data_IF_104502870477
#
_entry.id   IF_104502870477
#
_cell.length_a   1.000
_cell.length_b   1.000
_cell.length_c   1.000
_cell.angle_alpha   90.00
_cell.angle_beta   90.00
_cell.angle_gamma   90.00
#
_symmetry.space_group_name_H-M   'P 1'
#
loop_
_entity.id
_entity.type
_entity.pdbx_description
1 polymer ?
#
# COMPACT_ATOMS: atom_id res chain seq x y z
N UNK A 1 -5.57 -7.24 -10.03
CA UNK A 1 -5.43 -6.02 -10.11
C UNK A 1 -6.48 -5.10 -9.99
N UNK A 2 -6.61 -4.14 -9.25
CA UNK A 2 -7.31 -3.52 -8.77
C UNK A 2 -6.86 -1.93 -8.08
N UNK A 3 -8.84 -0.95 -8.51
CA UNK A 3 -8.30 0.46 -8.26
C UNK A 3 -9.67 0.72 -7.57
N UNK A 4 -9.04 1.87 -6.34
CA UNK A 4 -9.96 2.38 -5.79
C UNK A 4 -11.16 3.70 -6.40
N UNK A 5 -12.10 3.46 -6.32
CA UNK A 5 -12.78 4.63 -6.54
C UNK A 5 -12.60 5.64 -7.39
N UNK A 6 -11.54 6.70 -6.77
CA UNK A 6 -10.78 7.54 -7.09
C UNK A 6 -9.34 7.36 -7.16
N UNK A 7 -8.95 6.02 -7.22
CA UNK A 7 -7.79 5.59 -7.37
C UNK A 7 -7.05 5.26 -8.54
N UNK A 8 -5.72 5.95 -8.59
CA UNK A 8 -4.96 5.28 -9.65
C UNK A 8 -4.10 4.40 -9.61
N UNK A 9 -3.90 3.06 -10.24
CA UNK A 9 -2.86 2.27 -10.29
C UNK A 9 -1.99 1.67 -11.42
N UNK A 10 -1.17 2.60 -11.98
CA UNK A 10 -0.46 3.02 -13.08
C UNK A 10 -0.06 4.32 -13.63
N UNK A 11 -0.05 4.23 -14.79
CA UNK A 11 0.87 5.29 -15.15
C UNK A 11 1.45 5.00 -16.38
N UNK A 12 2.13 6.32 -17.07
CA UNK A 12 2.70 5.77 -18.18
C UNK A 12 4.35 5.41 -17.97
N UNK A 13 4.60 3.80 -18.19
CA UNK A 13 5.72 3.17 -17.94
C UNK A 13 5.27 2.16 -16.78
N UNK A 14 4.04 1.86 -16.05
CA UNK A 14 3.48 1.43 -15.09
C UNK A 14 2.35 0.21 -15.62
N UNK A 15 1.96 -0.44 -14.96
CA UNK A 15 3.02 -1.34 -13.44
C UNK A 15 4.04 -1.78 -14.76
N UNK A 16 5.18 -2.14 -13.87
CA UNK A 16 6.41 -3.04 -14.35
C UNK A 16 7.01 -3.68 -13.28
N UNK A 17 7.91 -4.79 -14.31
CA UNK A 17 8.81 -5.64 -12.92
C UNK A 17 10.33 -4.89 -12.78
N UNK A 18 10.23 -4.21 -11.79
CA UNK A 18 11.99 -4.04 -11.66
C UNK A 18 13.02 -4.58 -10.87
N UNK A 19 14.25 -3.93 -10.75
CA UNK A 19 14.95 -4.50 -9.73
C UNK A 19 14.88 -3.98 -8.43
N UNK A 20 14.46 -4.95 -7.23
CA UNK A 20 14.19 -4.11 -5.99
C UNK A 20 15.88 -5.28 -5.29
N UNK A 21 16.34 -4.33 -4.79
CA UNK A 21 17.52 -4.32 -3.94
C UNK A 21 16.70 -4.07 -2.68
N UNK A 22 16.52 -4.91 -1.46
CA UNK A 22 16.12 -5.30 -0.17
C UNK A 22 17.45 -4.41 0.84
N UNK A 23 18.12 -4.32 0.67
CA UNK A 23 19.49 -4.23 1.58
C UNK A 23 20.05 -5.59 2.19
N UNK A 24 19.92 -7.05 1.82
CA UNK A 24 19.67 -8.44 1.50
C UNK A 24 20.84 -9.08 1.01
N UNK A 25 21.69 -9.78 2.03
CA UNK A 25 23.16 -10.08 0.82
C UNK A 25 22.76 -11.30 -0.59
N UNK A 26 21.67 -11.14 -0.60
CA UNK A 26 20.55 -12.32 -1.43
C UNK A 26 20.47 -10.51 -2.42
N UNK A 27 21.43 -11.59 -4.66
CA UNK A 27 21.09 -11.02 -5.30
C UNK A 27 19.71 -10.14 -5.71
N UNK A 28 19.54 -8.85 -6.14
CA UNK A 28 18.39 -8.07 -6.59
C UNK A 28 17.31 -9.25 -6.64
N UNK A 29 16.02 -9.21 -6.28
CA UNK A 29 14.95 -9.59 -6.28
C UNK A 29 14.01 -8.74 -7.02
N UNK A 30 13.45 -9.29 -8.10
CA UNK A 30 12.24 -8.78 -9.17
C UNK A 30 10.75 -8.34 -8.24
N UNK A 31 10.57 -7.17 -8.55
CA UNK A 31 9.34 -6.58 -7.70
C UNK A 31 8.25 -5.94 -8.76
N UNK A 32 6.93 -6.23 -8.26
CA UNK A 32 5.52 -5.15 -9.04
C UNK A 32 6.10 -4.05 -8.57
N UNK A 33 6.54 -3.09 -9.83
CA UNK A 33 6.28 -1.51 -9.34
C UNK A 33 5.25 -0.85 -9.42
N UNK A 34 4.11 -0.26 -9.05
CA UNK A 34 2.86 0.64 -9.37
C UNK A 34 3.17 1.88 -9.07
N UNK A 35 2.61 2.82 -9.89
CA UNK A 35 2.21 4.30 -9.40
C UNK A 35 0.69 4.24 -8.88
N UNK A 36 0.70 4.90 -7.45
CA UNK A 36 -0.31 5.17 -7.11
C UNK A 36 -0.70 6.44 -6.40
N UNK A 37 -2.19 6.99 -6.88
CA UNK A 37 -2.50 7.89 -6.41
C UNK A 37 -3.52 8.75 -6.82
N UNK A 38 -4.35 9.81 -6.88
CA UNK A 38 -5.64 10.65 -7.38
C UNK A 38 -5.58 10.13 -9.25
N UNK A 39 -6.83 9.69 -9.88
CA UNK A 39 -6.99 10.04 -10.55
C UNK A 39 -7.41 11.43 -11.02
N UNK A 40 -8.52 11.80 -10.21
CA UNK A 40 -8.90 13.06 -10.14
C UNK A 40 -8.25 13.82 -8.94
N UNK A 41 -7.90 15.46 -9.20
CA UNK A 41 -7.34 15.97 -7.79
C UNK A 41 -8.96 16.14 -7.10
N UNK A 42 -9.10 15.81 -5.80
CA UNK A 42 -9.77 15.55 -5.17
C UNK A 42 -9.41 16.41 -3.43
N UNK A 43 -9.47 17.48 -3.18
CA UNK A 43 -9.26 18.33 -2.21
C UNK A 43 -9.60 17.84 -0.65
N UNK A 44 -10.02 17.05 -0.74
CA UNK A 44 -11.08 16.59 0.49
C UNK A 44 -9.63 15.16 0.63
N UNK A 45 -9.81 15.25 2.16
CA UNK A 45 -8.36 14.38 2.68
C UNK A 45 -8.94 12.81 2.81
N UNK A 46 -10.07 12.24 2.48
CA UNK A 46 -10.87 11.27 2.90
C UNK A 46 -10.88 10.10 1.84
N UNK A 47 -10.74 10.57 0.69
CA UNK A 47 -10.59 9.41 -0.59
C UNK A 47 -9.40 8.69 -0.06
N UNK A 48 -9.54 7.19 -0.35
CA UNK A 48 -8.70 6.09 -0.59
C UNK A 48 -8.22 6.20 -2.05
N UNK A 49 -7.06 6.54 -1.92
CA UNK A 49 -6.33 6.94 -3.63
C UNK A 49 -5.76 6.09 -4.00
N UNK A 50 -5.88 4.91 -4.63
CA UNK A 50 -4.97 3.93 -5.23
C UNK A 50 -5.43 2.33 -5.96
N UNK A 51 -5.37 1.25 -5.22
CA UNK A 51 -5.95 -0.06 -5.81
C UNK A 51 -4.98 -1.20 -4.86
N UNK A 52 -4.87 -2.17 -6.12
CA UNK A 52 -4.04 -3.25 -4.97
C UNK A 52 -4.11 -4.50 -6.29
N UNK A 53 -3.71 -5.74 -4.88
CA UNK A 53 -3.53 -6.87 -6.21
C UNK A 53 -4.60 -7.85 -5.34
N UNK A 54 -5.87 -8.48 -5.91
CA UNK A 54 -7.09 -9.42 -5.41
C UNK A 54 -6.53 -10.68 -6.25
N UNK A 55 -6.68 -11.65 -4.80
CA UNK A 55 -7.24 -13.23 -5.60
C UNK A 55 -7.67 -13.77 -4.83
N UNK A 56 -9.07 -14.90 -5.33
CA UNK A 56 -10.00 -15.25 -4.85
C UNK A 56 -9.55 -16.84 -4.61
N UNK A 57 -9.43 -17.28 -3.55
CA UNK A 57 -8.86 -19.08 -3.84
C UNK A 57 -9.97 -19.45 -2.35
N UNK A 58 -9.92 -21.29 -3.10
CA UNK A 58 -10.16 -22.20 -1.79
C UNK A 58 -9.33 -21.94 -0.94
N UNK A 59 -10.13 -22.09 1.07
CA UNK A 59 -9.22 -22.92 1.52
C UNK A 59 -9.67 -23.93 2.49
N UNK A 60 -8.65 -24.42 2.94
CA UNK A 60 -9.12 -25.37 3.89
C UNK A 60 -9.45 -24.67 5.50
N UNK A 61 -9.91 -24.75 6.39
CA UNK A 61 -10.18 -24.30 7.64
C UNK A 61 -8.85 -23.77 8.18
N UNK A 62 -8.74 -22.92 8.75
CA UNK A 62 -7.19 -22.82 9.09
C UNK A 62 -6.71 -21.35 9.58
N UNK A 63 -5.26 -21.30 10.30
CA UNK A 63 -4.92 -20.30 10.27
C UNK A 63 -4.32 -19.64 8.62
N UNK A 64 -4.73 -18.76 8.23
CA UNK A 64 -3.68 -17.82 7.17
C UNK A 64 -2.50 -17.46 7.49
N UNK A 65 -1.16 -17.32 7.12
CA UNK A 65 -0.32 -16.17 7.29
C UNK A 65 -0.10 -15.36 5.73
N UNK A 66 -0.47 -14.23 5.66
CA UNK A 66 0.35 -13.44 4.51
C UNK A 66 1.47 -12.83 4.72
N UNK A 67 2.48 -12.26 3.81
CA UNK A 67 3.14 -12.11 4.22
C UNK A 67 3.88 -11.11 2.46
N UNK A 68 4.12 -10.13 2.46
CA UNK A 68 4.60 -9.52 1.64
C UNK A 68 5.64 -8.19 1.82
N UNK A 69 6.71 -8.26 1.31
CA UNK A 69 7.72 -7.01 1.30
C UNK A 69 7.16 -5.96 0.11
N UNK A 70 7.42 -5.06 1.16
CA UNK A 70 6.21 -3.61 0.45
C UNK A 70 6.99 -2.11 0.47
N UNK A 71 6.98 -0.79 -0.25
CA UNK A 71 7.60 -0.08 0.00
C UNK A 71 7.18 1.32 -0.80
N UNK A 72 7.56 2.37 -0.42
CA UNK A 72 7.22 3.11 -1.72
C UNK A 72 9.08 4.30 -2.05
N UNK A 73 8.52 4.82 -3.09
CA UNK A 73 9.78 5.77 -3.43
C UNK A 73 9.14 7.26 -3.48
N UNK A 74 9.14 8.23 -3.09
CA UNK A 74 8.99 9.67 -3.04
C UNK A 74 9.81 10.47 -4.29
N UNK A 75 9.32 10.48 -5.30
CA UNK A 75 10.23 11.70 -6.41
C UNK A 75 9.13 12.62 -6.96
N UNK A 76 9.44 13.85 -6.46
CA UNK A 76 8.67 15.24 -6.95
C UNK A 76 9.68 16.22 -7.77
N UNK A 77 8.91 15.90 -9.40
CA UNK A 77 9.67 16.97 -9.90
C UNK A 77 9.27 18.51 -9.82
N UNK A 78 8.21 18.95 -9.60
CA UNK A 78 7.32 20.61 -9.70
C UNK A 78 6.81 21.08 -8.47
N UNK A 79 7.08 20.41 -7.24
CA UNK A 79 6.04 20.89 -6.12
C UNK A 79 5.36 20.68 -5.70
N UNK A 80 4.57 19.30 -6.37
CA UNK A 80 3.44 18.65 -5.91
C UNK A 80 3.79 17.78 -4.63
N UNK A 81 3.15 18.16 -3.38
CA UNK A 81 3.79 17.44 -2.44
C UNK A 81 1.90 16.93 -1.63
N UNK A 82 2.67 15.74 -2.29
CA UNK A 82 2.19 14.34 -1.54
C UNK A 82 3.17 13.47 -0.89
N UNK A 83 3.34 13.74 0.49
CA UNK A 83 4.64 13.09 1.61
C UNK A 83 4.14 11.50 1.63
N UNK A 84 3.01 11.25 2.00
CA UNK A 84 2.28 10.09 2.09
C UNK A 84 3.20 9.06 1.43
N UNK A 85 3.52 7.97 2.19
CA UNK A 85 4.87 6.71 1.25
C UNK A 85 3.57 5.92 1.75
N UNK A 86 2.31 5.80 1.18
CA UNK A 86 1.46 5.06 1.08
C UNK A 86 0.76 4.31 2.62
N UNK A 87 -0.31 3.74 2.25
CA UNK A 87 -0.96 2.91 3.58
C UNK A 87 -1.08 1.31 2.54
N UNK A 88 -0.66 -0.15 3.05
CA UNK A 88 -0.86 -1.38 2.87
C UNK A 88 -1.56 -2.00 3.74
N UNK A 89 -2.84 -2.53 3.15
CA UNK A 89 -3.57 -3.40 3.71
C UNK A 89 -3.79 -4.98 3.36
N UNK A 90 -3.52 -5.68 3.63
CA UNK A 90 -4.18 -7.05 3.88
C UNK A 90 -5.71 -7.10 4.19
N UNK A 91 -6.29 -7.64 3.48
CA UNK A 91 -8.01 -7.48 3.18
C UNK A 91 -8.17 -9.08 3.35
N UNK A 92 -8.69 -9.66 4.12
CA UNK A 92 -9.56 -10.83 3.68
C UNK A 92 -11.21 -11.23 4.39
N UNK A 93 -11.99 -11.46 3.30
CA UNK A 93 -13.54 -11.40 3.18
C UNK A 93 -14.20 -9.52 3.90
N UNK A 94 -13.32 -8.83 3.01
CA UNK A 94 -13.62 -7.07 3.33
C UNK A 94 -12.65 -6.96 4.51
N UNK A 95 -12.58 -7.61 5.37
CA UNK A 95 -12.05 -7.46 6.74
C UNK A 95 -10.33 -6.81 6.57
N UNK A 96 -9.97 -5.88 6.89
CA UNK A 96 -8.76 -5.62 7.52
C UNK A 96 -7.54 -6.61 8.41
N UNK A 97 -6.75 -7.02 8.03
CA UNK A 97 -6.45 -8.04 9.06
C UNK A 97 -5.19 -7.76 9.43
N UNK A 98 -4.42 -6.74 8.88
CA UNK A 98 -3.01 -5.90 9.07
C UNK A 98 -2.95 -4.92 8.41
N UNK A 99 -2.28 -3.59 8.86
CA UNK A 99 -2.20 -2.69 8.07
C UNK A 99 -0.58 -2.11 8.41
N UNK A 100 -0.55 -1.23 7.26
CA UNK A 100 1.18 -0.08 7.65
C UNK A 100 0.85 1.04 6.91
N UNK A 101 1.08 1.93 7.70
CA UNK A 101 1.18 2.93 7.43
C UNK A 101 2.75 3.71 7.13
N UNK A 102 2.75 3.87 6.14
CA UNK A 102 4.76 4.13 5.74
C UNK A 102 4.75 5.84 6.01
N UNK A 103 3.86 6.51 6.47
CA UNK A 103 3.63 7.71 7.04
C UNK A 103 4.03 8.81 5.73
N UNK A 104 4.66 10.21 6.08
CA UNK A 104 5.92 11.22 5.60
C UNK A 104 7.20 10.31 4.69
N UNK A 105 7.47 10.86 3.54
CA UNK A 105 8.63 10.78 3.04
C UNK A 105 9.11 11.78 2.82
N UNK A 106 10.04 11.85 2.02
CA UNK A 106 11.33 13.02 1.78
C UNK A 106 11.32 12.90 0.57
N UNK A 107 11.93 14.06 -0.32
CA UNK A 107 11.83 14.28 -1.52
C UNK A 107 13.35 13.39 -1.76
N UNK A 108 13.27 11.89 -2.97
CA UNK A 108 14.17 11.31 -2.74
C UNK A 108 14.05 9.74 -2.32
N UNK A 109 13.37 9.87 -0.78
CA UNK A 109 13.54 8.73 0.06
C UNK A 109 13.19 7.36 -0.77
N UNK A 110 13.42 6.93 -0.08
CA UNK A 110 12.88 5.22 -0.82
C UNK A 110 13.11 4.63 1.18
N UNK A 111 12.05 3.82 0.70
CA UNK A 111 11.53 3.32 2.19
C UNK A 111 11.13 1.82 1.95
N UNK A 112 11.24 0.42 2.90
CA UNK A 112 11.04 -0.95 2.33
C UNK A 112 10.32 -1.25 3.72
N UNK A 113 9.55 -2.38 3.98
CA UNK A 113 8.69 -2.95 5.10
C UNK A 113 8.45 -4.30 4.96
N UNK A 114 8.86 -5.36 5.69
CA UNK A 114 7.92 -6.87 6.21
C UNK A 114 6.92 -6.30 6.45
N UNK A 115 5.88 -7.50 5.75
CA UNK A 115 4.08 -6.85 6.23
C UNK A 115 3.91 -8.07 6.36
N UNK A 116 3.38 -8.59 7.70
CA UNK A 116 2.78 -10.18 7.65
C UNK A 116 1.27 -9.11 8.40
N UNK A 117 0.43 -10.44 7.71
CA UNK A 117 -1.27 -10.27 8.59
C UNK A 117 -1.13 -11.88 8.82
N UNK A 118 -2.23 -12.27 9.95
CA UNK A 118 -2.96 -13.67 10.37
C UNK A 118 -4.00 -13.61 10.66
N UNK A 119 -5.02 -14.54 9.66
CA UNK A 119 -6.18 -14.74 10.10
C UNK A 119 -6.90 -16.42 10.11
N UNK A 120 -7.37 -16.07 10.70
CA UNK A 120 -8.45 -17.75 11.23
C UNK A 120 -9.33 -17.46 9.91
N UNK A 121 -9.49 -18.78 9.38
CA UNK A 121 -10.65 -19.07 8.05
C UNK A 121 -11.62 -20.00 8.26
N UNK A 122 -12.43 -19.97 8.10
CA UNK A 122 -13.38 -21.72 7.57
C UNK A 122 -12.77 -22.23 6.48
N UNK A 123 -13.18 -23.22 6.31
CA UNK A 123 -13.07 -24.22 4.67
C UNK A 123 -14.01 -22.96 3.85
N UNK A 124 -13.74 -23.19 2.48
CA UNK A 124 -14.54 -22.56 1.79
C UNK A 124 -13.87 -21.25 0.58
N UNK A 125 -14.69 -20.53 -0.08
CA UNK A 125 -14.10 -19.20 -1.08
C UNK A 125 -13.58 -18.22 -0.21
N UNK A 126 -12.48 -17.29 -0.15
CA UNK A 126 -12.45 -16.56 0.54
C UNK A 126 -11.30 -15.27 -0.47
N UNK A 127 -11.45 -14.23 -0.53
CA UNK A 127 -10.98 -12.71 -0.95
C UNK A 127 -10.08 -12.87 -0.60
N UNK A 128 -8.98 -12.62 -1.15
CA UNK A 128 -7.32 -11.72 -0.36
C UNK A 128 -6.77 -10.99 -1.18
N UNK A 129 -6.79 -9.58 -0.61
CA UNK A 129 -6.28 -8.62 -0.95
C UNK A 129 -5.28 -7.64 -0.40
N UNK A 130 -3.89 -7.21 -1.40
CA UNK A 130 -2.97 -6.39 -1.06
C UNK A 130 -3.80 -4.89 -1.07
N UNK A 131 -3.95 -4.74 -0.14
CA UNK A 131 -4.66 -2.83 -1.02
C UNK A 131 -3.58 -1.66 -0.70
N UNK A 132 -3.49 -0.88 -1.76
CA UNK A 132 -2.02 0.45 -1.47
C UNK A 132 -2.68 1.05 -2.12
N UNK A 133 -2.94 2.21 -0.91
CA UNK A 133 -3.27 3.58 -0.93
C UNK A 133 -2.33 4.63 -0.56
N UNK A 134 -2.54 5.74 -1.37
CA UNK A 134 -1.83 6.96 -0.83
C UNK A 134 -2.71 7.82 -0.10
N UNK A 135 -2.91 8.25 1.12
CA UNK A 135 -3.64 9.35 1.19
C UNK A 135 -2.67 10.75 1.18
N UNK A 136 -3.91 11.18 1.02
CA UNK A 136 -3.19 13.28 0.45
C UNK A 136 -2.53 13.94 2.08
N UNK A 137 -0.83 13.71 2.21
CA UNK A 137 -0.58 14.38 3.08
C UNK A 137 0.03 15.64 2.62
N UNK A 138 0.33 16.60 2.84
CA UNK A 138 0.95 17.46 2.74
C UNK A 138 1.54 18.30 3.86
N UNK A 139 2.64 18.76 4.03
CA UNK A 139 3.59 19.08 4.85
C UNK A 139 3.43 20.39 5.55
N UNK A 140 2.42 21.07 6.21
CA UNK A 140 1.53 21.62 7.28
C UNK A 140 2.04 21.26 8.30
N UNK A 141 2.45 21.64 9.67
CA UNK A 141 2.06 21.53 10.88
C UNK A 141 1.31 20.36 10.91
N UNK A 142 1.26 19.75 12.28
CA UNK A 142 0.54 18.67 12.82
C UNK A 142 -0.53 19.72 13.89
N UNK A 143 -1.26 20.18 13.75
CA UNK A 143 -2.60 20.76 14.52
C UNK A 143 -2.81 19.38 15.02
N UNK A 144 -2.71 19.21 16.24
CA UNK A 144 -2.34 18.20 16.74
C UNK A 144 -4.40 17.65 17.01
N UNK A 145 -4.68 15.79 16.78
CA UNK A 145 -5.57 15.38 17.51
C UNK A 145 -5.00 14.20 16.79
N UNK A 146 -5.32 12.69 17.69
CA UNK A 146 -4.87 12.60 19.45
C UNK A 146 -3.96 11.24 19.28
N UNK A 147 -3.64 11.39 21.05
CA UNK A 147 -3.16 9.76 20.70
C UNK A 147 -4.64 9.06 21.11
N UNK A 148 -4.58 7.68 20.65
CA UNK A 148 -5.59 6.60 21.19
C UNK A 148 -4.52 5.57 22.14
N UNK A 149 -4.38 6.13 22.95
CA UNK A 149 -3.76 4.66 24.12
C UNK A 149 -5.50 3.95 24.09
N UNK A 150 -5.25 2.59 23.84
CA UNK A 150 -5.94 1.78 24.68
C UNK A 150 -6.10 0.34 24.26
#
# INVERSE_FOLDING_TARGET
>A
MFSTSNGTLGGKGFPTVASCDYGSPVSPSHCLQVQVGQLDYAPTHEVQQGGGIGLTTMTISGLIQLSARVGGAYHSHDYKRNLSGGLFEWVVDDQVIADLDVGPMEDGGTVQHHFIGKVSVAAGRHSIQLRVTRPFQSGGRQAGAGSVCR
#
